data_IF_719719498607
#
_entry.id   IF_719719498607
#
_cell.length_a   1.000
_cell.length_b   1.000
_cell.length_c   1.000
_cell.angle_alpha   90.00
_cell.angle_beta   90.00
_cell.angle_gamma   90.00
#
_symmetry.space_group_name_H-M   'P 1'
#
loop_
_entity.id
_entity.type
_entity.pdbx_description
1 polymer ?
#
# COMPACT_ATOMS: atom_id res chain seq x y z
N UNK A 1 6.15 -19.25 15.75
CA UNK A 1 5.92 -18.74 14.89
C UNK A 1 4.81 -19.79 13.70
N UNK A 2 3.49 -19.27 13.76
CA UNK A 2 2.69 -19.67 12.58
C UNK A 2 3.23 -19.62 11.37
N UNK A 3 3.40 -20.88 10.46
CA UNK A 3 3.60 -21.19 9.19
C UNK A 3 3.00 -20.87 8.12
N UNK A 4 2.49 -19.35 7.39
CA UNK A 4 1.67 -19.58 6.13
C UNK A 4 2.12 -20.46 5.49
N UNK A 5 0.92 -21.29 5.23
CA UNK A 5 1.03 -21.89 3.41
C UNK A 5 1.76 -20.92 2.36
N UNK A 6 1.88 -21.35 1.52
CA UNK A 6 2.01 -20.31 0.30
C UNK A 6 1.10 -19.41 -0.12
N UNK A 7 -0.69 -20.27 -0.08
CA UNK A 7 -1.98 -19.77 -0.31
C UNK A 7 -1.77 -19.00 0.57
N UNK A 8 -2.16 -18.75 1.96
CA UNK A 8 -1.96 -17.94 2.50
C UNK A 8 -1.19 -16.18 2.32
N UNK A 9 0.21 -16.83 2.03
CA UNK A 9 1.30 -15.96 1.79
C UNK A 9 0.19 -14.53 0.45
N UNK A 10 0.42 -15.47 -0.60
CA UNK A 10 -0.51 -14.94 -1.67
C UNK A 10 -1.45 -14.41 -1.52
N UNK A 11 -2.85 -14.73 -0.36
CA UNK A 11 -3.72 -14.09 -0.16
C UNK A 11 -3.17 -12.64 0.84
N UNK A 12 -2.41 -12.54 1.54
CA UNK A 12 -2.00 -11.51 2.40
C UNK A 12 -1.14 -10.19 1.12
N UNK A 13 -0.14 -11.03 0.58
CA UNK A 13 0.29 -9.78 -0.78
C UNK A 13 -0.52 -9.08 -1.17
N UNK A 14 -1.77 -10.13 -2.06
CA UNK A 14 -2.77 -9.74 -2.74
C UNK A 14 -3.52 -8.62 -1.61
N UNK A 15 -4.26 -8.60 -0.90
CA UNK A 15 -4.71 -7.82 0.38
C UNK A 15 -3.94 -6.26 0.22
N UNK A 16 -2.72 -6.53 0.52
CA UNK A 16 -1.42 -5.31 0.29
C UNK A 16 -1.66 -4.72 -0.52
N UNK A 17 -1.69 -5.61 -1.21
CA UNK A 17 -1.91 -4.54 -2.78
C UNK A 17 -3.04 -3.70 -3.58
N UNK A 18 -4.26 -4.26 -2.58
CA UNK A 18 -5.73 -3.85 -2.79
C UNK A 18 -5.60 -2.52 -1.88
N UNK A 19 -5.01 -2.66 -0.43
CA UNK A 19 -4.34 -0.99 -0.12
C UNK A 19 -3.65 -0.35 -0.72
N UNK A 20 -2.96 -0.78 -1.34
CA UNK A 20 -2.11 0.67 -2.52
C UNK A 20 -2.93 1.15 -3.13
N UNK A 21 -3.55 0.48 -3.97
CA UNK A 21 -4.32 0.40 -4.88
C UNK A 21 -5.96 1.19 -4.54
N UNK A 22 -5.90 1.45 -2.85
CA UNK A 22 -7.43 2.22 -2.86
C UNK A 22 -6.93 3.50 -2.36
N UNK A 23 -5.47 4.02 -2.40
CA UNK A 23 -5.28 5.37 -2.46
C UNK A 23 -5.39 6.28 -3.78
N UNK A 24 -4.80 5.73 -4.32
CA UNK A 24 -5.74 6.13 -6.21
C UNK A 24 -7.34 6.34 -5.99
N UNK A 25 -8.07 5.79 -5.02
CA UNK A 25 -9.37 6.47 -4.96
C UNK A 25 -9.80 7.33 -3.76
N UNK A 26 -8.50 7.61 -3.16
CA UNK A 26 -8.76 8.42 -2.11
C UNK A 26 -8.74 9.90 -2.01
N UNK A 27 -10.06 10.69 -1.25
CA UNK A 27 -9.93 11.56 -1.94
C UNK A 27 -8.82 12.66 -1.00
N UNK A 28 -8.29 14.56 -1.78
CA UNK A 28 -7.14 14.76 -1.40
C UNK A 28 -7.07 14.64 0.15
N UNK A 29 -7.70 14.82 1.48
CA UNK A 29 -7.93 15.36 2.67
C UNK A 29 -7.69 13.94 3.23
N UNK A 30 -7.18 12.34 2.15
CA UNK A 30 -6.87 11.14 2.56
C UNK A 30 -6.18 10.41 2.23
N UNK A 31 -5.34 11.07 1.28
CA UNK A 31 -4.50 10.61 0.47
C UNK A 31 -3.22 9.95 1.82
N UNK A 32 -2.61 10.72 2.90
CA UNK A 32 -1.69 10.75 3.13
C UNK A 32 -2.41 9.64 4.29
N UNK A 33 -3.15 9.74 4.81
CA UNK A 33 -3.98 8.83 6.12
C UNK A 33 -4.15 7.43 4.98
N UNK A 34 -4.28 7.17 3.77
CA UNK A 34 -4.26 5.54 3.14
C UNK A 34 -2.94 5.63 2.39
N UNK A 35 -2.09 6.13 2.38
CA UNK A 35 -0.65 5.97 2.14
C UNK A 35 -0.08 5.09 3.25
N UNK A 36 -0.05 5.56 4.31
CA UNK A 36 -0.13 5.45 5.99
C UNK A 36 -0.49 3.95 6.04
N UNK A 37 -1.62 3.44 5.95
CA UNK A 37 -2.15 2.97 6.57
C UNK A 37 -1.76 1.60 5.59
N UNK A 38 -1.35 1.59 4.16
CA UNK A 38 -0.56 0.59 3.35
C UNK A 38 0.63 0.36 3.67
N UNK A 39 1.72 1.51 4.49
CA UNK A 39 2.84 0.87 4.64
C UNK A 39 2.60 0.10 5.77
N UNK A 40 2.05 1.06 6.92
CA UNK A 40 1.77 0.06 7.91
C UNK A 40 1.62 -1.65 8.02
N UNK A 41 0.25 -1.31 6.99
CA UNK A 41 0.08 -2.88 6.97
C UNK A 41 1.11 -3.91 5.72
N UNK A 42 1.78 -3.39 5.18
CA UNK A 42 3.07 -4.38 4.61
C UNK A 42 3.84 -4.11 5.61
N UNK A 43 4.32 -3.52 6.58
CA UNK A 43 5.31 -3.63 7.66
C UNK A 43 4.72 -5.27 8.70
N UNK A 44 3.31 -5.06 9.14
CA UNK A 44 2.61 -5.41 9.61
C UNK A 44 2.82 -6.92 9.45
N UNK A 45 2.42 -7.50 7.95
CA UNK A 45 2.90 -8.51 7.06
C UNK A 45 4.11 -8.91 7.08
N UNK A 46 5.43 -8.46 7.09
CA UNK A 46 6.77 -8.90 7.22
C UNK A 46 7.28 -8.57 8.47
N UNK A 47 6.51 -8.26 9.63
CA UNK A 47 6.72 -8.47 11.40
C UNK A 47 6.68 -9.81 11.40
N UNK A 48 5.21 -10.39 10.71
CA UNK A 48 4.51 -11.74 10.44
C UNK A 48 5.21 -12.84 9.87
N UNK A 49 6.14 -12.64 8.86
CA UNK A 49 6.54 -13.67 7.61
C UNK A 49 5.42 -13.99 6.80
N UNK A 50 4.36 -13.10 6.29
CA UNK A 50 3.05 -13.44 5.42
C UNK A 50 3.62 -12.79 4.20
N UNK A 51 4.69 -12.04 4.21
CA UNK A 51 5.55 -11.67 2.92
C UNK A 51 6.92 -11.48 3.44
N UNK A 52 7.84 -11.38 2.08
CA UNK A 52 9.01 -11.32 1.89
C UNK A 52 9.69 -9.74 2.23
N UNK A 53 11.16 -9.27 2.34
CA UNK A 53 11.29 -8.37 2.61
C UNK A 53 11.24 -7.25 1.23
N UNK A 54 11.77 -7.92 0.29
CA UNK A 54 11.50 -7.42 -1.24
C UNK A 54 9.80 -7.26 -1.64
N UNK A 55 9.30 -7.47 -1.11
CA UNK A 55 7.58 -7.03 -1.46
C UNK A 55 6.92 -6.32 -0.29
N UNK A 56 7.42 -6.34 1.11
CA UNK A 56 7.56 -5.42 2.00
C UNK A 56 8.11 -3.55 1.28
N UNK A 57 9.11 -3.59 0.78
CA UNK A 57 10.05 -2.61 0.46
C UNK A 57 9.18 -2.09 -1.21
N UNK A 58 9.04 -2.90 -1.75
CA UNK A 58 8.26 -2.60 -3.31
C UNK A 58 6.70 -2.02 -3.11
N UNK A 59 5.94 -3.00 -2.16
CA UNK A 59 4.62 -1.96 -1.63
C UNK A 59 4.65 -1.03 -0.79
N UNK A 60 5.99 -0.50 -0.20
CA UNK A 60 5.80 0.75 0.62
C UNK A 60 6.24 2.18 -0.76
N UNK A 61 7.16 1.38 -1.89
CA UNK A 61 7.63 2.46 -2.61
C UNK A 61 6.17 2.71 -3.40
N UNK A 62 5.33 1.55 -3.67
CA UNK A 62 4.42 1.51 -4.93
C UNK A 62 3.06 2.64 -3.84
N UNK A 63 3.20 2.50 -2.53
CA UNK A 63 2.06 3.39 -1.64
C UNK A 63 2.72 4.90 -2.21
N UNK A 64 3.61 5.22 -2.01
CA UNK A 64 4.14 6.26 -1.57
C UNK A 64 3.80 6.47 -3.06
N UNK A 65 4.23 6.35 -4.07
CA UNK A 65 4.42 6.90 -5.26
C UNK A 65 2.91 7.13 -6.05
N UNK A 66 1.89 5.89 -5.75
CA UNK A 66 0.59 6.25 -5.67
C UNK A 66 0.24 7.12 -5.18
N UNK A 67 0.20 7.44 -4.11
CA UNK A 67 0.02 8.63 -3.02
C UNK A 67 0.39 10.13 -4.29
N UNK A 68 1.82 10.16 -4.36
CA UNK A 68 2.45 11.58 -4.77
C UNK A 68 1.55 11.91 -6.14
N UNK A 69 1.74 10.52 -6.79
CA UNK A 69 0.59 10.93 -8.29
C UNK A 69 -0.85 11.33 -7.81
N UNK A 70 -1.31 10.70 -7.13
CA UNK A 70 -3.03 11.30 -6.38
C UNK A 70 -2.66 12.79 -6.31
N UNK A 71 -1.82 12.87 -5.36
CA UNK A 71 -1.95 14.49 -4.98
C UNK A 71 -1.30 15.53 -6.05
N UNK A 72 -0.57 14.96 -7.20
CA UNK A 72 -0.45 15.87 -8.33
C UNK A 72 -1.80 15.63 -9.13
N UNK A 73 -2.63 14.54 -9.47
CA UNK A 73 -3.70 14.90 -10.03
C UNK A 73 -4.72 16.04 -9.65
N UNK A 74 -4.87 16.01 -8.32
CA UNK A 74 -5.51 17.37 -7.88
C UNK A 74 -5.02 18.33 -8.07
N UNK A 75 -3.91 18.58 -7.41
CA UNK A 75 -3.02 19.99 -8.20
C UNK A 75 -3.32 20.46 -9.87
N UNK A 76 -3.54 19.76 -10.59
CA UNK A 76 -3.22 19.43 -11.57
C UNK A 76 -5.06 20.15 -11.89
N UNK A 77 -5.98 19.26 -11.43
CA UNK A 77 -7.07 19.63 -11.21
C UNK A 77 -7.63 20.91 -10.99
N UNK A 78 -6.88 21.82 -9.70
CA UNK A 78 -7.15 23.28 -9.33
C UNK A 78 -6.49 24.00 -10.31
N UNK A 79 -5.61 23.62 -10.60
CA UNK A 79 -4.94 25.04 -12.23
C UNK A 79 -5.51 25.40 -13.25
N UNK A 80 -6.99 24.74 -13.29
CA UNK A 80 -8.07 24.86 -14.65
C UNK A 80 -9.22 25.65 -13.57
#
# INVERSE_FOLDING_TARGET
MPAYTRNEKLLYLNQARRKVLAIAKANRPYIDRAEEHARAYAEALYDVDAITETERVTLQDDARKTAEDRVRYFNAATQV
#
